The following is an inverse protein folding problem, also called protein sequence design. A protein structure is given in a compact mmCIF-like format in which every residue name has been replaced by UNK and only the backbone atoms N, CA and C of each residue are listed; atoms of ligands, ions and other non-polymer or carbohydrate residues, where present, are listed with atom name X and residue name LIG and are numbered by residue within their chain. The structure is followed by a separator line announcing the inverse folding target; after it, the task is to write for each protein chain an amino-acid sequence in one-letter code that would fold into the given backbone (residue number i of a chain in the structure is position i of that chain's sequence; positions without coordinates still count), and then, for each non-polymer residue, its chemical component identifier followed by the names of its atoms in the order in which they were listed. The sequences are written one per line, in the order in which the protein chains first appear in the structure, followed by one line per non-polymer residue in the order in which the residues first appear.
data_IF_805141382169
#
_entry.id   IF_805141382169
#
_cell.length_a   1.000
_cell.length_b   1.000
_cell.length_c   1.000
_cell.angle_alpha   90.00
_cell.angle_beta   90.00
_cell.angle_gamma   90.00
#
_symmetry.space_group_name_H-M   'P 1'
#
loop_
_entity.id
_entity.type
_entity.pdbx_description
1 polymer ?
#
# COMPACT_ATOMS: atom_id res chain seq x y z
N UNK A 1 10.03 26.08 0.69
CA UNK A 1 8.83 24.97 -0.08
C UNK A 1 9.47 23.69 0.59
N UNK A 2 9.32 23.18 1.44
CA UNK A 2 10.20 21.81 1.93
C UNK A 2 9.56 20.60 0.72
N UNK A 3 10.94 20.55 0.02
CA UNK A 3 10.78 19.66 -1.13
C UNK A 3 10.54 17.93 -0.20
N UNK A 4 9.36 17.46 -0.75
CA UNK A 4 9.41 16.05 -0.14
C UNK A 4 10.91 15.43 -0.50
N UNK A 5 10.75 14.38 0.65
CA UNK A 5 11.74 13.43 0.85
C UNK A 5 11.53 12.67 -0.77
N UNK A 6 13.13 12.38 -1.29
CA UNK A 6 13.22 11.02 -2.06
C UNK A 6 13.16 10.04 -1.67
N UNK A 7 12.02 8.92 -2.40
CA UNK A 7 12.19 7.53 -2.34
C UNK A 7 12.35 6.90 -3.23
N UNK A 8 12.94 5.57 -2.91
CA UNK A 8 13.18 4.43 -3.98
C UNK A 8 12.48 3.44 -3.70
N UNK A 9 11.98 2.58 -5.18
CA UNK A 9 10.99 1.64 -5.28
C UNK A 9 11.33 0.42 -5.48
N UNK A 10 11.69 -0.54 -4.85
CA UNK A 10 12.44 -1.71 -5.44
C UNK A 10 11.23 -3.23 -4.68
N UNK A 11 11.85 -4.30 -5.97
CA UNK A 11 11.41 -5.89 -5.42
C UNK A 11 11.69 -5.81 -3.64
N UNK A 12 11.09 -6.91 -3.04
CA UNK A 12 11.50 -7.57 -2.10
C UNK A 12 13.04 -8.44 -2.63
N UNK A 13 13.64 -8.36 -1.02
CA UNK A 13 14.48 -9.30 -1.31
C UNK A 13 14.40 -10.50 -0.09
N UNK A 14 15.11 -11.31 0.48
CA UNK A 14 15.29 -12.64 1.39
C UNK A 14 15.79 -11.47 2.65
N UNK A 15 16.00 -10.98 2.59
CA UNK A 15 16.26 -9.68 3.55
C UNK A 15 15.51 -8.80 4.07
N UNK A 16 14.35 -8.58 3.30
CA UNK A 16 13.36 -7.97 3.95
C UNK A 16 12.45 -8.76 4.67
N UNK A 17 12.76 -10.31 4.82
CA UNK A 17 11.21 -10.83 5.80
C UNK A 17 11.52 -10.37 7.60
N UNK A 18 12.44 -9.50 7.98
CA UNK A 18 12.49 -9.63 9.11
C UNK A 18 11.71 -8.08 8.87
N UNK A 19 11.86 -7.42 7.96
CA UNK A 19 10.47 -6.33 7.90
C UNK A 19 8.75 -6.61 7.87
N UNK A 20 8.55 -7.43 6.92
CA UNK A 20 7.77 -8.14 6.47
C UNK A 20 7.03 -8.86 8.24
N UNK A 21 7.94 -9.49 8.53
CA UNK A 21 7.20 -10.28 10.04
C UNK A 21 6.98 -9.15 10.94
N UNK A 22 7.68 -7.89 11.01
CA UNK A 22 6.93 -7.14 11.96
C UNK A 22 5.94 -6.66 11.61
N UNK A 23 6.04 -6.08 10.13
CA UNK A 23 4.56 -5.25 9.78
C UNK A 23 3.53 -6.30 9.70
N UNK A 24 3.43 -7.28 8.89
CA UNK A 24 2.44 -8.51 9.02
C UNK A 24 2.10 -8.95 10.19
N UNK A 25 3.15 -8.61 11.64
CA UNK A 25 2.94 -9.20 13.18
C UNK A 25 1.89 -7.79 13.58
N UNK A 26 2.36 -6.87 13.10
CA UNK A 26 1.42 -5.95 13.92
C UNK A 26 0.10 -5.49 14.30
N UNK A 27 -0.39 -5.94 15.30
CA UNK A 27 -2.04 -6.27 15.63
C UNK A 27 -2.49 -4.38 15.52
N UNK A 28 -1.83 -3.36 15.36
CA UNK A 28 -2.19 -1.78 15.18
C UNK A 28 -2.55 -1.73 13.56
N UNK A 29 -1.48 -2.91 12.97
CA UNK A 29 -1.70 -2.76 11.24
C UNK A 29 -2.83 -3.49 10.65
N UNK A 30 -3.39 -4.55 11.33
CA UNK A 30 -4.80 -5.93 10.96
C UNK A 30 -5.78 -4.88 10.38
N UNK A 31 -6.22 -3.84 11.44
CA UNK A 31 -7.65 -3.40 10.47
C UNK A 31 -7.05 -1.98 9.50
N UNK A 32 -5.93 -1.98 8.64
CA UNK A 32 -5.51 -1.52 7.51
C UNK A 32 -4.83 -2.71 6.44
N UNK A 33 -4.64 -3.35 6.91
CA UNK A 33 -4.42 -4.85 6.11
C UNK A 33 -5.68 -5.67 5.81
N UNK A 34 -5.08 -7.00 4.71
CA UNK A 34 -5.83 -8.06 4.80
C UNK A 34 -6.12 -9.40 5.47
N UNK A 35 -4.91 -8.82 6.53
CA UNK A 35 -4.75 -10.52 7.12
C UNK A 35 -4.85 -9.98 8.65
N UNK A 36 -5.73 -10.96 9.93
CA UNK A 36 -5.77 -10.52 10.85
C UNK A 36 -5.31 -12.24 11.84
N UNK A 37 -4.44 -12.53 11.04
CA UNK A 37 -4.06 -13.78 11.79
C UNK A 37 -2.28 -13.81 11.33
N UNK A 38 -1.56 -14.27 12.84
CA UNK A 38 -0.23 -14.25 12.57
C UNK A 38 0.80 -14.54 11.70
N UNK A 39 1.25 -14.59 10.91
CA UNK A 39 2.63 -15.58 10.16
C UNK A 39 3.43 -15.49 10.74
N UNK A 40 4.08 -17.08 10.02
CA UNK A 40 5.35 -17.44 10.11
C UNK A 40 6.41 -17.16 9.73
N UNK A 41 7.99 -16.79 10.27
CA UNK A 41 8.46 -16.42 9.45
C UNK A 41 8.68 -17.01 8.13
N UNK A 42 8.31 -18.49 8.32
CA UNK A 42 8.76 -19.61 6.96
C UNK A 42 7.33 -19.43 6.36
N UNK A 43 6.10 -18.96 6.61
CA UNK A 43 5.24 -18.52 5.76
C UNK A 43 5.52 -17.54 4.71
N UNK A 44 6.25 -16.44 5.69
CA UNK A 44 6.61 -15.25 4.72
C UNK A 44 8.10 -15.20 3.61
N UNK A 45 8.62 -16.21 4.50
CA UNK A 45 10.02 -16.82 3.45
C UNK A 45 9.83 -17.30 2.03
N UNK A 46 8.68 -18.12 2.10
CA UNK A 46 7.95 -19.02 1.08
C UNK A 46 7.62 -17.94 0.04
N UNK A 47 6.71 -17.03 0.66
CA UNK A 47 6.24 -15.88 -0.06
C UNK A 47 6.95 -15.27 -0.76
N UNK A 48 8.32 -14.55 0.01
CA UNK A 48 9.13 -13.88 -0.67
C UNK A 48 9.92 -14.98 -2.17
N UNK A 49 10.30 -16.25 -1.62
CA UNK A 49 10.34 -17.02 -2.47
C UNK A 49 10.16 -17.36 -3.84
N UNK A 50 8.62 -16.98 -3.80
CA UNK A 50 7.72 -17.49 -4.45
C UNK A 50 7.02 -16.62 -5.28
N UNK A 51 7.51 -15.19 -4.52
CA UNK A 51 6.58 -14.02 -5.58
C UNK A 51 7.46 -13.70 -7.48
N UNK A 52 6.77 -13.74 -8.21
CA UNK A 52 7.42 -13.83 -9.47
C UNK A 52 7.94 -12.38 -9.80
N UNK A 53 7.34 -11.60 -9.00
CA UNK A 53 7.68 -9.91 -9.64
C UNK A 53 6.64 -9.86 -10.86
N UNK A 54 5.82 -10.44 -11.49
CA UNK A 54 5.24 -10.16 -12.28
C UNK A 54 3.34 -10.23 -12.25
N UNK A 55 3.03 -8.86 -11.95
CA UNK A 55 1.52 -8.29 -11.30
C UNK A 55 0.56 -8.99 -12.60
N UNK A 56 0.84 -9.84 -13.88
CA UNK A 56 -0.09 -10.17 -14.34
C UNK A 56 -0.22 -11.68 -14.00
N UNK A 57 0.69 -12.68 -13.02
CA UNK A 57 0.80 -13.67 -12.69
C UNK A 57 0.77 -13.75 -10.97
N UNK A 58 0.81 -12.96 -10.56
CA UNK A 58 0.86 -12.65 -8.89
C UNK A 58 -0.52 -11.89 -9.01
N UNK A 59 -1.10 -11.34 -9.97
CA UNK A 59 -1.92 -10.23 -9.43
C UNK A 59 -1.80 -9.40 -8.48
N UNK A 60 -1.00 -9.00 -8.00
CA UNK A 60 -0.07 -7.96 -7.06
C UNK A 60 1.05 -7.93 -7.15
N UNK A 61 2.22 -6.88 -6.52
CA UNK A 61 3.10 -6.16 -6.70
C UNK A 61 3.60 -5.79 -5.26
N UNK A 62 4.10 -6.15 -4.76
CA UNK A 62 4.78 -5.85 -3.49
C UNK A 62 6.02 -4.91 -3.63
N UNK A 63 6.27 -3.77 -3.30
CA UNK A 63 7.80 -3.04 -3.26
C UNK A 63 7.96 -2.28 -1.67
N UNK A 64 9.18 -2.57 -1.84
CA UNK A 64 9.96 -1.84 -0.45
C UNK A 64 10.26 -0.30 -0.89
N UNK A 65 9.88 0.33 0.05
CA UNK A 65 10.12 1.93 0.11
C UNK A 65 11.00 2.19 0.76
N UNK A 66 12.62 2.75 0.07
CA UNK A 66 13.92 3.37 0.25
C UNK A 66 13.76 4.75 0.50
N UNK A 67 14.50 5.40 1.51
CA UNK A 67 14.79 6.49 1.30
C UNK A 67 15.96 6.60 0.68
N UNK A 68 16.54 8.23 0.53
CA UNK A 68 17.61 8.23 -0.09
C UNK A 68 19.22 7.57 0.81
N UNK A 69 19.25 7.14 1.84
CA UNK A 69 20.25 6.51 2.46
C UNK A 69 20.04 5.36 1.96
N UNK A 70 19.69 4.84 1.55
CA UNK A 70 19.12 3.17 1.50
C UNK A 70 18.35 2.64 2.79
N UNK A 71 17.78 3.49 3.37
CA UNK A 71 17.13 3.09 4.59
C UNK A 71 15.36 2.52 4.36
N UNK A 72 15.11 1.58 4.68
CA UNK A 72 13.50 0.84 5.01
C UNK A 72 12.73 1.86 5.35
N UNK A 73 11.86 2.68 4.44
CA UNK A 73 10.93 3.55 5.55
C UNK A 73 9.18 2.53 4.98
N UNK A 74 9.02 1.85 4.84
CA UNK A 74 8.30 1.34 4.39
C UNK A 74 7.82 0.54 3.34
N UNK A 75 6.26 0.25 2.95
CA UNK A 75 5.79 -1.31 2.05
C UNK A 75 4.45 -0.19 1.28
N UNK A 76 4.72 -0.72 -0.23
CA UNK A 76 3.61 0.01 -1.18
C UNK A 76 3.23 -1.19 -1.60
N UNK A 77 2.18 -1.74 -1.91
CA UNK A 77 1.45 -2.25 -2.67
C UNK A 77 0.59 -2.01 -3.89
N UNK A 78 0.23 -2.76 -4.72
CA UNK A 78 -0.67 -2.81 -5.70
C UNK A 78 -1.16 -4.14 -5.59
N UNK A 79 -2.70 -4.66 -4.94
CA UNK A 79 -3.48 -5.90 -5.38
C UNK A 79 -4.94 -5.46 -6.04
N UNK A 80 -5.10 -6.88 -6.35
CA UNK A 80 -6.51 -6.53 -6.74
C UNK A 80 -6.27 -6.41 -8.22
N UNK A 81 -5.33 -6.76 -8.90
CA UNK A 81 -5.09 -6.45 -10.13
C UNK A 81 -6.15 -7.09 -11.26
N UNK A 82 -6.45 -6.32 -11.76
CA UNK A 82 -7.23 -6.81 -12.79
C UNK A 82 -7.28 -6.64 -14.63
N UNK A 83 -6.64 -7.14 -14.92
CA UNK A 83 -5.87 -6.68 -16.53
C UNK A 83 -7.31 -6.14 -17.33
N UNK A 84 -7.91 -7.22 -17.21
CA UNK A 84 -9.40 -6.52 -18.32
C UNK A 84 -9.94 -5.22 -17.98
N UNK A 85 -9.86 -4.69 -17.27
CA UNK A 85 -10.44 -3.34 -16.54
C UNK A 85 -9.44 -2.45 -16.04
N UNK A 86 -7.98 -3.19 -16.38
CA UNK A 86 -6.48 -1.74 -16.20
C UNK A 86 -7.04 -1.50 -14.92
N UNK A 87 -7.40 -1.62 -13.72
CA UNK A 87 -7.15 -1.16 -12.45
C UNK A 87 -6.73 -2.41 -11.01
N UNK A 88 -5.90 -1.27 -10.53
CA UNK A 88 -5.42 -2.51 -9.19
C UNK A 88 -5.60 -1.39 -7.80
N UNK A 89 -5.62 -2.27 -6.81
CA UNK A 89 -6.02 -1.47 -5.65
C UNK A 89 -4.75 -1.34 -5.10
N UNK A 90 -4.34 0.55 -4.29
CA UNK A 90 -3.21 0.71 -3.89
C UNK A 90 -3.57 0.90 -2.09
N UNK A 91 -2.44 -0.56 -1.58
CA UNK A 91 -1.82 0.18 0.07
C UNK A 91 -0.56 0.74 0.24
N UNK A 92 -0.84 0.88 1.22
CA UNK A 92 0.43 1.82 1.76
C UNK A 92 0.80 1.77 3.28
N UNK A 93 2.03 1.44 3.58
CA UNK A 93 2.78 1.29 5.08
C UNK A 93 3.89 2.24 4.88
N UNK A 94 4.07 3.50 6.05
CA UNK A 94 5.08 4.02 6.16
C UNK A 94 4.82 3.69 8.03
N UNK A 95 6.44 3.24 8.39
CA UNK A 95 7.30 2.25 9.63
C UNK A 95 6.51 3.96 10.34
N UNK A 96 6.05 3.69 11.59
CA UNK A 96 6.20 4.74 12.52
C UNK A 96 7.19 5.61 12.58
N UNK A 97 8.58 5.73 12.61
CA UNK A 97 9.51 6.62 12.62
C UNK A 97 9.42 7.31 11.44
N UNK A 98 8.84 6.70 10.42
CA UNK A 98 9.55 7.96 9.09
C UNK A 98 7.69 8.83 9.35
N UNK A 99 6.89 8.42 9.72
CA UNK A 99 5.30 9.09 9.24
C UNK A 99 5.52 10.95 9.45
N UNK A 100 4.63 11.65 8.93
CA UNK A 100 4.46 12.81 8.75
C UNK A 100 5.61 13.98 8.04
N UNK A 101 6.25 12.89 7.39
CA UNK A 101 7.44 13.50 6.68
C UNK A 101 8.00 13.55 5.32
N UNK A 102 6.61 12.83 4.75
CA UNK A 102 6.24 13.35 3.56
C UNK A 102 6.50 11.75 2.58
N UNK A 103 7.01 11.05 2.71
CA UNK A 103 7.00 10.01 2.65
C UNK A 103 5.92 9.04 1.71
N UNK A 104 4.73 9.03 2.50
CA UNK A 104 3.90 8.50 2.44
C UNK A 104 3.55 9.22 0.52
N UNK A 105 3.72 10.77 0.74
CA UNK A 105 2.99 11.78 -0.51
C UNK A 105 4.40 10.68 -1.58
N UNK A 106 5.63 10.95 -1.55
CA UNK A 106 6.64 10.93 -2.85
C UNK A 106 6.63 9.25 -3.34
N UNK A 107 6.16 8.40 -2.31
CA UNK A 107 5.89 7.03 -2.47
C UNK A 107 4.87 7.43 -3.45
N UNK A 108 3.78 7.43 -3.24
CA UNK A 108 2.59 7.99 -4.06
C UNK A 108 2.11 8.45 -5.06
N UNK A 109 3.34 9.58 -5.55
CA UNK A 109 3.28 10.06 -6.92
C UNK A 109 4.69 9.24 -7.77
N UNK A 110 5.33 7.90 -7.35
CA UNK A 110 6.33 7.40 -7.95
C UNK A 110 5.58 6.02 -8.12
N UNK A 111 4.82 5.58 -7.27
CA UNK A 111 3.78 4.11 -7.63
C UNK A 111 2.37 4.38 -8.88
N UNK A 112 1.92 5.77 -8.49
CA UNK A 112 0.85 6.39 -9.58
C UNK A 112 2.04 6.29 -11.22
N UNK A 113 3.38 7.21 -11.45
CA UNK A 113 3.99 6.86 -12.29
C UNK A 113 4.12 5.31 -12.58
N UNK A 114 4.50 4.57 -12.06
CA UNK A 114 4.68 3.12 -12.81
C UNK A 114 3.72 2.83 -13.37
N UNK A 115 2.40 3.11 -12.65
CA UNK A 115 0.93 2.55 -12.76
C UNK A 115 0.43 2.75 -14.21
N UNK A 116 0.61 4.03 -14.42
CA UNK A 116 0.60 5.20 -15.45
C UNK A 116 1.39 4.65 -17.06
N UNK A 117 2.42 4.68 -16.38
CA UNK A 117 3.66 4.70 -17.77
C UNK A 117 4.20 3.33 -17.66
N UNK A 118 3.94 2.31 -16.87
CA UNK A 118 4.79 1.27 -17.42
C UNK A 118 3.55 -0.09 -17.22
N UNK A 119 2.56 -0.08 -16.16
CA UNK A 119 1.54 -0.91 -16.06
C UNK A 119 0.45 -0.42 -17.30
N UNK A 120 0.40 0.98 -17.43
CA UNK A 120 -0.79 1.25 -18.53
C UNK A 120 -2.08 1.07 -18.08
N UNK A 121 -2.30 1.44 -16.34
CA UNK A 121 -3.36 1.20 -16.02
C UNK A 121 -4.35 2.41 -16.02
N UNK A 122 -5.71 2.09 -16.47
CA UNK A 122 -6.76 3.01 -16.48
C UNK A 122 -7.10 4.14 -15.04
N UNK A 123 -7.00 3.03 -14.18
CA UNK A 123 -7.03 3.70 -12.73
C UNK A 123 -6.57 2.94 -11.73
N UNK A 124 -6.37 3.31 -10.55
CA UNK A 124 -6.37 2.95 -9.19
C UNK A 124 -6.95 3.64 -8.06
N UNK A 125 -7.27 2.48 -7.49
CA UNK A 125 -8.41 3.17 -5.94
C UNK A 125 -7.46 2.43 -4.70
N UNK A 126 -8.07 2.70 -4.04
CA UNK A 126 -8.19 2.28 -2.48
C UNK A 126 -9.69 2.56 -1.45
N UNK A 127 -9.27 1.24 -0.61
CA UNK A 127 -10.47 1.22 0.27
C UNK A 127 -9.85 1.71 1.73
N UNK A 128 -10.64 2.96 2.51
CA UNK A 128 -9.74 3.45 3.37
C UNK A 128 -11.73 3.61 4.31
N UNK A 129 -10.09 3.53 5.56
CA UNK A 129 -11.55 3.44 7.05
C UNK A 129 -11.76 5.26 6.72
N UNK A 130 -12.79 5.38 6.90
CA UNK A 130 -13.50 6.53 7.60
C UNK A 130 -13.01 7.71 8.73
N UNK A 131 -12.23 6.62 9.69
CA UNK A 131 -12.04 7.81 10.67
C UNK A 131 -10.53 7.72 9.71
N UNK A 132 -9.51 7.32 9.29
CA UNK A 132 -8.26 7.23 9.15
C UNK A 132 -8.32 9.14 8.23
N UNK A 133 -8.73 10.18 8.56
CA UNK A 133 -8.77 11.30 8.43
C UNK A 133 -7.31 11.65 7.11
N UNK A 134 -6.25 11.32 8.04
CA UNK A 134 -4.88 11.86 7.54
C UNK A 134 -4.76 10.90 5.93
N UNK A 135 -5.05 9.65 5.83
CA UNK A 135 -4.90 8.71 4.70
C UNK A 135 -6.06 9.96 3.71
N UNK A 136 -7.09 10.14 4.25
CA UNK A 136 -7.92 10.42 3.17
C UNK A 136 -7.97 11.91 2.35
N UNK A 137 -7.20 12.69 3.44
CA UNK A 137 -6.45 13.65 2.76
C UNK A 137 -5.29 13.95 2.32
N UNK A 138 -4.58 12.97 2.21
CA UNK A 138 -3.40 12.38 1.43
C UNK A 138 -3.98 12.01 -0.06
N UNK A 139 -4.83 11.32 -0.20
CA UNK A 139 -5.42 10.98 -0.98
C UNK A 139 -6.53 12.00 -1.79
N UNK A 140 -7.18 12.60 -0.93
CA UNK A 140 -7.95 13.96 -1.96
C UNK A 140 -6.34 15.23 -2.16
N UNK A 141 -5.33 15.37 -1.53
CA UNK A 141 -4.53 15.75 -2.20
C UNK A 141 -4.03 15.31 -3.77
N UNK A 142 -3.84 14.13 -3.56
CA UNK A 142 -2.88 13.51 -4.80
C UNK A 142 -4.12 13.15 -6.21
N UNK A 143 -5.49 13.57 -6.05
CA UNK A 143 -6.05 13.78 -7.06
C UNK A 143 -7.04 12.77 -7.22
N UNK A 144 -7.56 11.89 -5.69
CA UNK A 144 -8.47 10.81 -5.84
C UNK A 144 -9.48 11.33 -5.81
N UNK A 145 -10.60 10.78 -5.94
CA UNK A 145 -12.13 11.62 -5.54
C UNK A 145 -13.06 10.17 -5.02
N UNK A 146 -13.55 10.98 -3.79
CA UNK A 146 -14.07 9.52 -3.01
C UNK A 146 -14.99 9.32 -4.16
N UNK A 147 -15.39 7.72 -4.50
CA UNK A 147 -16.56 7.38 -5.41
C UNK A 147 -17.86 6.89 -4.43
N UNK A 148 -17.53 6.09 -3.25
CA UNK A 148 -18.34 5.39 -2.64
C UNK A 148 -18.46 4.67 -1.34
N UNK A 149 -19.09 5.08 -0.67
CA UNK A 149 -19.45 4.64 1.19
C UNK A 149 -19.86 3.46 1.34
N UNK A 150 -19.03 2.82 1.58
CA UNK A 150 -19.26 1.50 1.70
C UNK A 150 -19.84 1.50 3.44
N UNK A 151 -21.18 0.61 3.68
CA UNK A 151 -21.34 0.88 5.18
C UNK A 151 -20.92 -0.77 5.90
N UNK A 152 -20.19 -0.11 6.93
CA UNK A 152 -19.97 -1.55 8.21
C UNK A 152 -18.97 -2.46 7.24
N UNK A 153 -17.84 -1.86 6.87
CA UNK A 153 -17.55 -2.75 6.00
C UNK A 153 -15.84 -3.35 6.62
N UNK A 154 -15.50 -2.31 7.87
CA UNK A 154 -14.07 -2.77 8.52
C UNK A 154 -14.59 -2.99 9.90
N UNK A 155 -14.10 -4.10 10.29
CA UNK A 155 -14.31 -4.29 11.78
C UNK A 155 -12.77 -4.58 12.36
N UNK A 156 -12.72 -3.59 13.85
CA UNK A 156 -11.55 -3.05 14.40
C UNK A 156 -11.13 -3.94 15.42
N UNK A 157 -12.01 -5.26 15.96
CA UNK A 157 -12.09 -6.26 16.66
C UNK A 157 -13.29 -6.11 17.94
N UNK A 158 -13.84 -4.70 17.29
CA UNK A 158 -15.07 -4.01 18.64
C UNK A 158 -16.23 -3.89 17.94
N UNK A 159 -15.87 -2.43 17.02
CA UNK A 159 -17.58 -2.12 16.59
C UNK A 159 -16.79 -2.10 14.75
N UNK A 160 -18.19 -1.73 13.97
CA UNK A 160 -17.87 -1.68 12.27
C UNK A 160 -17.74 -0.40 12.10
N UNK A 161 -16.52 0.08 11.27
CA UNK A 161 -16.32 1.11 10.92
C UNK A 161 -16.94 1.16 8.91
N UNK A 162 -17.63 2.31 8.89
CA UNK A 162 -17.87 2.53 7.27
C UNK A 162 -16.47 2.70 6.49
N UNK A 163 -16.01 2.72 4.60
CA UNK A 163 -14.80 2.52 4.46
C UNK A 163 -15.47 3.37 3.26
N UNK A 164 -14.71 4.62 3.05
CA UNK A 164 -14.51 5.30 1.97
C UNK A 164 -13.68 4.50 0.53
N UNK A 165 -14.47 3.80 -0.61
CA UNK A 165 -13.46 3.80 -1.58
C UNK A 165 -13.32 5.26 -2.46
N UNK A 166 -11.45 5.00 -2.85
CA UNK A 166 -11.35 6.49 -3.30
C UNK A 166 -10.28 6.13 -4.44
N UNK A 167 -11.17 6.69 -5.95
CA UNK A 167 -10.41 6.72 -7.23
C UNK A 167 -9.57 7.48 -7.83
N UNK A 168 -8.32 7.38 -8.30
CA UNK A 168 -7.92 7.86 -9.50
C UNK A 168 -7.76 7.69 -10.85
N UNK A 169 -8.80 7.95 -11.81
CA UNK A 169 -9.05 7.59 -13.04
C UNK A 169 -7.59 8.61 -13.50
N UNK A 170 -6.72 7.66 -15.10
CA UNK A 170 -5.76 8.50 -15.96
C UNK A 170 -6.03 8.11 -17.17
#
# INVERSE_FOLDING_TARGET
MSQNPKVRLRAMEPEDLDLLYRIENDVKLWNVGNSNVPYSRYTLHNYIATSSGDIYADRQVRLIIENEQGTVVGIVDLVNFDPSNLRAELGLIIEEPFRHAGYAQSTMEQITDYAVNVLHLHQLFATIDVTNEACLQLFRKLGYIESARLKEWLFDGMIYHDAIVMQRLF
#
